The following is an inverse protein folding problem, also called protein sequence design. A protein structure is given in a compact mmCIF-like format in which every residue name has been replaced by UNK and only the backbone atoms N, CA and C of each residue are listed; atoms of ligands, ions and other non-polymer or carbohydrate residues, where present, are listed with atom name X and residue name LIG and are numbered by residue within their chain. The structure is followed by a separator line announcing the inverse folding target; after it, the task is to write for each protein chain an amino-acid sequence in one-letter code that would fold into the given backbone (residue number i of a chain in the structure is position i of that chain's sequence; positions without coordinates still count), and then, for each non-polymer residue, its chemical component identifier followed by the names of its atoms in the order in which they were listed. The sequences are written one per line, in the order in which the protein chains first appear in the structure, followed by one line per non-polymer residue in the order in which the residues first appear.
data_IF_544250901727
#
_entry.id   IF_544250901727
#
_cell.length_a   1.000
_cell.length_b   1.000
_cell.length_c   1.000
_cell.angle_alpha   90.00
_cell.angle_beta   90.00
_cell.angle_gamma   90.00
#
_symmetry.space_group_name_H-M   'P 1'
#
loop_
_entity.id
_entity.type
_entity.pdbx_description
1 polymer ?
#
# COMPACT_ATOMS: atom_id res chain seq x y z
N UNK A 1 -14.35 28.91 8.35
CA UNK A 1 -13.71 27.25 7.65
C UNK A 1 -15.10 26.65 7.64
N UNK A 2 -15.67 26.14 6.30
CA UNK A 2 -16.82 24.90 6.70
C UNK A 2 -17.07 24.20 7.14
N UNK A 3 -18.24 24.24 8.04
CA UNK A 3 -18.87 23.31 9.45
C UNK A 3 -18.22 21.68 8.72
N UNK A 4 -18.36 21.45 8.00
CA UNK A 4 -17.89 20.08 7.57
C UNK A 4 -16.47 19.70 7.45
N UNK A 5 -15.63 20.73 7.44
CA UNK A 5 -14.50 20.39 7.63
C UNK A 5 -13.96 20.11 8.92
N UNK A 6 -14.58 20.88 9.68
CA UNK A 6 -14.39 20.24 11.69
C UNK A 6 -15.18 18.77 11.38
N UNK A 7 -16.19 18.55 10.71
CA UNK A 7 -16.51 17.46 11.03
C UNK A 7 -15.16 16.29 10.85
N UNK A 8 -14.90 16.35 9.36
CA UNK A 8 -14.21 15.84 8.52
C UNK A 8 -12.61 15.04 9.78
N UNK A 9 -12.23 16.47 10.21
CA UNK A 9 -10.87 16.70 11.17
C UNK A 9 -11.40 16.17 12.49
N UNK A 10 -12.49 16.07 13.10
CA UNK A 10 -12.74 15.38 14.78
C UNK A 10 -13.23 14.07 14.08
N UNK A 11 -13.97 13.61 13.24
CA UNK A 11 -14.06 12.12 12.95
C UNK A 11 -12.61 11.48 12.64
N UNK A 12 -11.74 11.43 11.63
CA UNK A 12 -10.32 11.58 11.71
C UNK A 12 -9.51 11.19 13.42
N UNK A 13 -9.81 13.08 14.06
CA UNK A 13 -9.43 12.32 15.06
C UNK A 13 -9.68 11.24 16.36
N UNK A 14 -11.22 11.25 16.55
CA UNK A 14 -11.96 10.11 17.09
C UNK A 14 -11.46 8.87 16.25
N UNK A 15 -11.09 8.33 15.22
CA UNK A 15 -10.34 7.24 14.91
C UNK A 15 -9.19 7.27 15.41
N UNK A 16 -8.30 7.82 15.48
CA UNK A 16 -6.81 8.39 16.17
C UNK A 16 -7.07 7.77 17.44
N UNK A 17 -7.57 8.21 18.19
CA UNK A 17 -7.90 7.59 19.58
C UNK A 17 -8.50 6.05 19.73
N UNK A 18 -9.45 5.87 18.92
CA UNK A 18 -10.06 4.09 19.46
C UNK A 18 -8.60 3.55 18.61
N UNK A 19 -7.79 3.75 17.98
CA UNK A 19 -6.72 2.91 17.58
C UNK A 19 -5.76 3.02 18.94
N UNK A 20 -5.53 3.64 19.55
CA UNK A 20 -4.59 3.84 21.10
C UNK A 20 -5.44 3.28 21.98
N UNK A 21 -7.14 3.07 22.63
CA UNK A 21 -7.55 3.03 24.17
C UNK A 21 -8.75 2.31 23.13
N UNK A 22 -9.00 1.50 21.71
CA UNK A 22 -10.08 0.32 21.79
C UNK A 22 -11.40 0.66 21.40
N UNK A 23 -11.53 1.92 22.27
CA UNK A 23 -13.11 2.42 22.49
C UNK A 23 -13.67 2.94 20.91
N UNK A 24 -13.97 2.00 20.05
CA UNK A 24 -14.88 2.12 18.80
C UNK A 24 -16.37 2.98 18.88
N UNK A 25 -16.70 2.11 20.08
CA UNK A 25 -17.92 3.11 20.35
C UNK A 25 -18.06 4.29 20.03
N UNK A 26 -16.79 5.65 20.44
CA UNK A 26 -16.31 6.86 20.33
C UNK A 26 -17.35 7.52 18.78
N UNK A 27 -16.97 6.29 17.62
CA UNK A 27 -17.51 6.29 16.20
C UNK A 27 -18.86 6.61 16.13
N UNK A 28 -19.89 5.76 16.79
CA UNK A 28 -21.38 5.66 16.57
C UNK A 28 -21.88 6.92 16.57
N UNK A 29 -21.69 7.60 17.50
CA UNK A 29 -22.71 9.44 17.67
C UNK A 29 -22.71 10.31 16.26
N UNK A 30 -21.08 9.56 15.64
CA UNK A 30 -20.75 10.88 14.63
C UNK A 30 -21.86 9.85 13.48
N UNK A 31 -22.13 8.91 13.08
CA UNK A 31 -22.56 8.09 12.27
C UNK A 31 -24.63 8.93 11.82
N UNK A 32 -24.80 8.90 11.14
CA UNK A 32 -26.00 9.56 10.67
C UNK A 32 -27.31 8.31 10.18
N UNK A 33 -26.42 7.00 10.36
CA UNK A 33 -27.07 5.76 10.35
C UNK A 33 -26.78 4.58 11.41
N UNK A 34 -26.98 4.19 11.70
CA UNK A 34 -26.06 3.08 12.58
C UNK A 34 -24.54 2.32 12.11
N UNK A 35 -24.83 1.87 10.78
CA UNK A 35 -24.09 1.25 10.19
C UNK A 35 -22.87 2.00 9.34
N UNK A 36 -23.40 3.44 9.30
CA UNK A 36 -22.42 4.48 8.61
C UNK A 36 -21.27 4.37 8.83
N UNK A 37 -20.48 3.73 7.70
CA UNK A 37 -18.89 3.14 7.73
C UNK A 37 -18.53 1.49 8.36
N UNK A 38 -19.58 0.98 8.58
CA UNK A 38 -19.24 -0.21 9.66
C UNK A 38 -18.06 -1.21 8.99
N UNK A 39 -17.92 -1.57 7.48
CA UNK A 39 -16.62 -2.15 6.86
C UNK A 39 -15.61 -1.39 7.04
N UNK A 40 -15.70 -0.04 7.19
CA UNK A 40 -14.32 1.05 7.79
C UNK A 40 -13.73 0.61 9.03
N UNK A 41 -14.67 0.63 9.71
CA UNK A 41 -14.65 0.27 11.13
C UNK A 41 -13.79 -0.42 11.56
N UNK A 42 -14.77 -2.03 10.70
CA UNK A 42 -13.86 -3.42 11.09
C UNK A 42 -12.71 -3.40 10.13
N UNK A 43 -12.31 -2.59 9.56
CA UNK A 43 -10.75 -2.59 9.07
C UNK A 43 -9.80 -2.18 9.89
N UNK A 44 -10.62 -0.87 10.54
CA UNK A 44 -9.45 -0.43 11.46
C UNK A 44 -9.43 -1.30 13.08
N UNK A 45 -10.36 -2.38 13.27
CA UNK A 45 -10.41 -3.02 14.77
C UNK A 45 -9.57 -4.01 14.10
N UNK A 46 -9.46 -4.58 12.95
CA UNK A 46 -8.55 -5.64 12.42
C UNK A 46 -7.05 -5.46 12.40
N UNK A 47 -6.87 -4.15 12.30
CA UNK A 47 -5.17 -3.44 12.49
C UNK A 47 -5.37 -3.60 13.50
N UNK A 48 -6.16 -2.98 14.49
CA UNK A 48 -5.94 -2.75 16.22
C UNK A 48 -5.94 -4.20 16.79
N UNK A 49 -6.29 -4.96 16.08
CA UNK A 49 -6.35 -6.47 16.82
C UNK A 49 -5.13 -6.91 16.24
N UNK A 50 -4.33 -7.18 15.14
CA UNK A 50 -3.18 -6.88 14.79
C UNK A 50 -2.30 -7.11 15.14
N UNK A 51 -1.85 -5.63 16.37
CA UNK A 51 -0.98 -5.26 17.52
C UNK A 51 -1.44 -6.03 18.23
N UNK A 52 -2.05 -6.25 18.99
CA UNK A 52 -3.01 -6.77 19.67
C UNK A 52 -2.07 -8.10 20.04
N UNK A 53 -2.75 -8.69 18.90
CA UNK A 53 -2.46 -10.40 18.72
C UNK A 53 -0.55 -10.59 19.03
N UNK A 54 0.25 -9.33 18.37
CA UNK A 54 1.26 -9.70 18.50
C UNK A 54 2.27 -8.88 19.99
N UNK A 55 1.53 -8.90 20.26
CA UNK A 55 2.24 -7.96 22.04
C UNK A 55 2.44 -6.52 21.53
N UNK A 56 2.05 -6.31 20.70
CA UNK A 56 2.39 -4.74 20.67
C UNK A 56 1.31 -3.57 21.05
N UNK A 57 1.58 -2.95 21.86
CA UNK A 57 0.70 -1.60 22.50
C UNK A 57 1.25 -0.34 21.24
N UNK A 58 0.10 0.31 20.81
CA UNK A 58 -0.16 1.28 20.07
C UNK A 58 -0.16 2.82 21.27
N UNK A 59 0.78 3.32 21.08
CA UNK A 59 1.02 4.47 22.33
C UNK A 59 0.92 5.98 21.72
N UNK A 60 0.69 5.97 20.66
CA UNK A 60 0.12 7.07 19.53
C UNK A 60 0.18 7.10 18.51
N UNK A 61 -0.89 8.08 18.11
CA UNK A 61 -1.21 8.32 16.71
C UNK A 61 -1.59 9.51 16.21
N UNK A 62 -1.00 9.94 14.98
CA UNK A 62 -1.33 10.95 14.36
C UNK A 62 -1.60 10.79 13.06
N UNK A 63 -2.11 11.82 12.36
CA UNK A 63 -2.61 11.95 11.04
C UNK A 63 -3.20 13.33 10.84
N UNK A 64 -2.46 13.71 9.60
CA UNK A 64 -2.73 14.77 8.80
C UNK A 64 -4.15 14.38 7.73
N UNK A 65 -5.02 15.60 7.88
CA UNK A 65 -5.76 15.11 6.82
C UNK A 65 -5.97 16.29 5.51
N UNK A 66 -6.04 15.91 4.70
CA UNK A 66 -5.86 16.54 3.40
C UNK A 66 -7.26 16.98 2.08
N UNK A 67 -8.28 17.66 2.32
CA UNK A 67 -9.10 17.71 1.27
C UNK A 67 -8.67 17.73 0.27
N UNK A 68 -8.87 16.65 -0.93
CA UNK A 68 -8.61 16.71 -2.71
C UNK A 68 -9.77 17.29 -3.32
N UNK A 69 -11.09 17.04 -3.41
CA UNK A 69 -12.05 17.40 -3.86
C UNK A 69 -12.84 16.90 -2.86
N UNK A 70 -14.75 18.22 -3.09
CA UNK A 70 -15.74 17.71 -2.14
C UNK A 70 -16.85 18.64 -3.55
N UNK A 71 -17.93 17.68 -3.34
CA UNK A 71 -19.23 18.27 -3.77
C UNK A 71 -20.11 18.56 -3.02
N UNK A 72 -20.47 19.69 -2.72
CA UNK A 72 -21.90 20.25 -1.82
C UNK A 72 -23.02 20.47 -2.52
N UNK A 73 -24.46 19.64 -2.13
CA UNK A 73 -25.25 19.34 -2.66
C UNK A 73 -26.56 19.24 -1.26
N UNK A 74 -27.41 20.32 -1.43
CA UNK A 74 -28.79 20.28 -0.69
C UNK A 74 -28.09 19.26 0.74
N UNK A 75 -27.34 20.17 1.65
CA UNK A 75 -26.65 19.52 2.82
C UNK A 75 -25.96 18.47 2.83
N UNK A 76 -25.83 17.95 1.59
CA UNK A 76 -25.11 16.64 1.93
C UNK A 76 -23.41 17.36 1.16
N UNK A 77 -22.51 16.89 1.32
CA UNK A 77 -21.19 17.00 1.11
C UNK A 77 -20.69 15.40 0.74
N UNK A 78 -20.02 15.29 -0.26
CA UNK A 78 -19.15 14.35 -0.80
C UNK A 78 -17.65 14.53 -0.91
N UNK A 79 -16.98 14.18 -0.09
CA UNK A 79 -15.08 14.51 0.51
C UNK A 79 -14.70 13.35 -0.20
N UNK A 80 -13.53 13.89 -1.16
CA UNK A 80 -12.79 12.76 -1.09
C UNK A 80 -11.09 13.49 -0.74
N UNK A 81 -10.31 12.61 -0.40
CA UNK A 81 -9.29 13.08 1.25
C UNK A 81 -8.06 12.29 1.11
N UNK A 82 -7.10 12.91 1.14
CA UNK A 82 -5.60 12.24 1.50
C UNK A 82 -5.75 12.27 2.89
N UNK A 83 -5.18 11.11 3.42
CA UNK A 83 -5.10 11.00 5.00
C UNK A 83 -4.05 10.47 5.16
N UNK A 84 -2.80 10.74 5.96
CA UNK A 84 -1.46 10.35 6.51
C UNK A 84 -1.67 10.00 7.52
N UNK A 85 -1.23 8.85 8.19
CA UNK A 85 -1.15 8.17 9.30
C UNK A 85 -0.06 7.89 9.97
N UNK A 86 0.68 8.48 10.88
CA UNK A 86 1.79 7.99 12.04
C UNK A 86 1.54 6.90 13.18
N UNK A 87 1.36 5.71 13.26
CA UNK A 87 1.30 5.25 14.47
C UNK A 87 2.39 4.74 14.88
N UNK A 88 2.69 4.92 16.13
CA UNK A 88 3.79 4.60 16.98
C UNK A 88 3.44 3.81 18.07
N UNK A 89 4.45 2.29 17.98
CA UNK A 89 3.64 1.28 18.78
C UNK A 89 5.19 0.95 19.50
N UNK A 90 4.75 0.37 20.42
CA UNK A 90 5.90 -0.74 21.85
C UNK A 90 5.75 -2.24 21.25
N UNK A 91 6.94 -2.70 21.10
CA UNK A 91 6.67 -4.06 20.96
C UNK A 91 7.84 -4.66 21.49
N UNK A 92 7.75 -5.58 22.96
CA UNK A 92 8.64 -6.24 23.54
C UNK A 92 9.92 -4.87 23.44
N UNK A 93 9.71 -3.60 24.67
CA UNK A 93 10.33 -2.59 24.71
C UNK A 93 10.75 -1.90 23.94
N UNK A 94 10.31 -2.08 22.30
CA UNK A 94 11.31 -1.51 20.99
C UNK A 94 9.86 -0.44 20.51
N UNK A 95 10.33 0.77 20.75
CA UNK A 95 9.75 1.79 20.08
C UNK A 95 9.71 1.43 18.52
N UNK A 96 8.29 1.57 17.35
CA UNK A 96 8.17 1.37 15.95
C UNK A 96 7.28 2.49 15.72
N UNK A 97 7.18 2.51 14.21
CA UNK A 97 6.77 4.04 13.98
C UNK A 97 6.03 2.83 12.40
N UNK A 98 4.70 2.68 12.03
CA UNK A 98 4.01 2.01 11.17
C UNK A 98 3.61 3.69 10.26
N UNK A 99 3.72 3.87 9.24
CA UNK A 99 2.72 4.89 8.23
C UNK A 99 2.32 4.74 7.17
N UNK A 100 1.02 5.24 7.06
CA UNK A 100 0.05 4.85 5.53
C UNK A 100 -0.14 6.26 5.44
N UNK A 101 0.10 6.40 4.09
CA UNK A 101 -0.59 7.80 3.15
C UNK A 101 -1.96 6.63 2.39
N UNK A 102 -3.22 7.26 2.62
CA UNK A 102 -4.56 6.74 2.16
C UNK A 102 -5.36 7.55 1.09
N UNK A 103 -6.01 7.48 0.31
CA UNK A 103 -7.14 8.34 -0.06
C UNK A 103 -8.37 7.74 0.02
N UNK A 104 -9.54 8.53 0.73
CA UNK A 104 -10.77 7.98 1.31
C UNK A 104 -11.80 8.84 0.31
N UNK A 105 -12.73 8.31 0.57
CA UNK A 105 -14.25 9.14 -0.21
C UNK A 105 -15.02 9.12 1.32
N UNK A 106 -15.52 9.80 1.53
CA UNK A 106 -16.90 9.83 2.59
C UNK A 106 -18.02 10.54 2.02
N UNK A 107 -18.98 10.61 2.34
CA UNK A 107 -20.45 11.45 2.62
C UNK A 107 -20.38 11.81 3.87
N UNK A 108 -21.10 13.13 4.06
CA UNK A 108 -21.69 13.68 5.26
C UNK A 108 -23.17 14.25 5.00
N UNK A 109 -23.87 13.88 5.86
CA UNK A 109 -25.03 14.72 5.64
C UNK A 109 -25.56 15.87 6.79
N UNK A 110 -26.06 16.78 6.63
CA UNK A 110 -26.87 17.93 7.71
C UNK A 110 -27.67 16.84 8.40
N UNK A 111 -27.52 17.17 9.74
CA UNK A 111 -29.13 17.12 10.71
C UNK A 111 -28.73 17.65 11.78
N UNK A 112 -29.93 18.28 11.85
CA UNK A 112 -30.11 19.31 12.39
C UNK A 112 -29.14 20.41 12.09
N UNK A 113 -27.94 20.98 13.28
CA UNK A 113 -27.33 22.03 13.54
C UNK A 113 -25.78 21.83 13.26
N UNK A 114 -25.44 20.36 12.68
CA UNK A 114 -24.33 19.95 12.57
C UNK A 114 -24.59 19.39 11.52
N UNK A 115 -23.28 18.02 11.40
CA UNK A 115 -22.57 17.19 10.12
C UNK A 115 -22.87 16.01 11.01
N UNK A 116 -23.35 14.71 10.29
CA UNK A 116 -23.33 13.32 10.56
C UNK A 116 -22.74 12.78 9.19
N UNK A 117 -21.70 11.62 9.81
CA UNK A 117 -21.15 10.17 8.67
C UNK A 117 -22.19 9.18 7.82
N UNK A 118 -22.79 9.78 6.72
CA UNK A 118 -23.76 9.05 6.09
C UNK A 118 -22.92 7.44 5.24
N UNK A 119 -21.31 7.79 4.92
CA UNK A 119 -20.92 6.67 4.27
C UNK A 119 -19.40 7.22 4.61
N UNK A 120 -18.36 6.11 4.54
CA UNK A 120 -17.42 6.10 4.28
C UNK A 120 -16.67 4.71 3.61
N UNK A 121 -16.19 5.24 2.49
CA UNK A 121 -15.19 3.68 1.74
C UNK A 121 -14.10 3.71 2.17
N UNK A 122 -13.96 1.89 2.07
CA UNK A 122 -11.98 1.89 2.01
C UNK A 122 -11.75 2.27 1.24
N UNK A 123 -10.32 2.61 1.18
CA UNK A 123 -8.87 2.76 0.23
C UNK A 123 -8.83 0.88 -0.25
N UNK A 124 -8.78 1.08 -1.64
CA UNK A 124 -8.57 -0.68 -1.51
C UNK A 124 -6.74 -0.75 -1.92
N UNK A 125 -6.63 -1.91 -1.06
CA UNK A 125 -5.41 -2.95 -1.30
C UNK A 125 -5.43 -3.65 -2.95
N UNK A 126 -3.87 -3.45 -2.95
CA UNK A 126 -4.34 -4.48 -4.17
C UNK A 126 -4.42 -4.16 -5.86
N UNK A 127 -3.96 -5.08 -6.56
CA UNK A 127 -4.99 -5.05 -8.23
C UNK A 127 -6.18 -5.47 -8.06
N UNK A 128 -6.84 -4.34 -8.57
CA UNK A 128 -8.25 -4.91 -8.86
C UNK A 128 -9.25 -6.29 -9.76
N UNK A 129 -9.30 -7.04 -9.28
CA UNK A 129 -10.22 -8.08 -10.09
C UNK A 129 -10.92 -7.82 -10.95
N UNK A 130 -10.39 -7.42 -11.65
CA UNK A 130 -11.80 -6.48 -13.36
C UNK A 130 -13.03 -7.98 -13.05
N UNK A 131 -12.68 -8.86 -12.70
CA UNK A 131 -14.25 -9.23 -12.55
C UNK A 131 -14.95 -9.18 -11.46
N UNK A 132 -14.95 -8.18 -10.78
CA UNK A 132 -15.92 -7.65 -9.44
C UNK A 132 -16.61 -6.53 -9.60
N UNK A 133 -16.01 -5.69 -11.03
CA UNK A 133 -16.95 -4.73 -11.66
C UNK A 133 -17.55 -4.44 -12.77
N UNK A 134 -18.61 -5.18 -12.52
CA UNK A 134 -19.99 -4.95 -13.36
C UNK A 134 -20.41 -3.69 -12.59
N UNK A 135 -20.05 -2.38 -12.91
CA UNK A 135 -20.32 -1.13 -12.98
C UNK A 135 -19.60 0.11 -13.25
N UNK A 136 -19.83 1.19 -14.30
CA UNK A 136 -19.53 1.84 -15.18
C UNK A 136 -18.38 2.86 -14.26
N UNK A 137 -17.72 3.40 -15.19
CA UNK A 137 -17.00 4.88 -15.20
C UNK A 137 -15.74 5.13 -14.18
N UNK A 138 -14.46 5.30 -14.71
CA UNK A 138 -13.79 6.70 -15.09
C UNK A 138 -12.34 5.91 -15.09
N UNK A 139 -11.62 5.39 -16.32
CA UNK A 139 -10.33 6.07 -16.10
C UNK A 139 -9.95 7.68 -17.05
N UNK A 140 -9.66 8.01 -15.76
CA UNK A 140 -9.11 9.35 -16.03
C UNK A 140 -7.95 9.45 -16.50
N UNK A 141 -7.48 9.01 -17.37
CA UNK A 141 -5.92 9.81 -18.24
C UNK A 141 -5.54 11.41 -17.92
N UNK A 142 -4.75 11.35 -16.86
CA UNK A 142 -4.22 12.77 -16.55
C UNK A 142 -2.78 12.86 -17.21
N UNK A 143 -2.73 13.39 -18.37
CA UNK A 143 -1.64 14.15 -18.59
C UNK A 143 -0.78 15.07 -18.77
N UNK A 144 0.31 14.70 -18.27
CA UNK A 144 1.67 15.33 -18.86
C UNK A 144 2.16 16.58 -17.69
N UNK A 145 3.57 16.63 -17.38
CA UNK A 145 5.02 17.25 -16.90
C UNK A 145 6.13 16.78 -17.16
N UNK A 146 7.39 16.99 -17.12
CA UNK A 146 8.37 17.20 -18.23
C UNK A 146 9.36 16.40 -18.67
N UNK A 147 10.46 16.87 -18.84
CA UNK A 147 11.47 16.03 -19.86
C UNK A 147 11.89 14.95 -18.86
N UNK A 148 11.72 13.43 -19.32
CA UNK A 148 12.27 12.33 -18.89
C UNK A 148 13.46 12.51 -18.09
N UNK A 149 13.38 12.63 -17.01
CA UNK A 149 14.47 12.58 -15.96
C UNK A 149 15.08 11.05 -16.59
N UNK A 150 16.56 11.59 -16.68
CA UNK A 150 17.21 9.92 -17.04
C UNK A 150 17.16 9.16 -15.31
N UNK A 151 16.85 7.83 -16.13
CA UNK A 151 17.10 6.71 -15.17
C UNK A 151 18.47 6.82 -14.06
N UNK A 152 18.39 6.51 -12.68
CA UNK A 152 19.33 7.16 -12.25
C UNK A 152 20.66 5.69 -12.88
N UNK A 153 21.95 6.61 -12.85
CA UNK A 153 22.39 5.67 -13.56
C UNK A 153 23.09 4.59 -12.53
N UNK A 154 22.67 3.49 -13.24
CA UNK A 154 23.32 2.41 -12.28
C UNK A 154 24.38 1.87 -13.04
N UNK A 155 25.58 2.44 -12.30
CA UNK A 155 26.54 1.51 -12.13
C UNK A 155 25.68 0.08 -11.75
N UNK A 156 26.14 -0.83 -13.52
CA UNK A 156 25.55 -1.84 -13.91
C UNK A 156 26.84 -2.32 -13.14
N UNK A 157 27.32 -3.04 -11.94
CA UNK A 157 28.31 -3.47 -11.29
C UNK A 157 27.94 -4.54 -11.35
N UNK A 158 28.88 -5.87 -12.22
CA UNK A 158 29.48 -7.08 -12.14
C UNK A 158 29.25 -7.86 -10.65
N UNK A 159 28.05 -7.09 -9.98
CA UNK A 159 28.29 -7.61 -8.60
C UNK A 159 26.80 -7.52 -7.92
N UNK A 160 26.32 -7.76 -8.27
CA UNK A 160 25.16 -8.60 -8.24
C UNK A 160 23.98 -7.95 -7.65
N UNK A 161 23.01 -8.43 -6.86
CA UNK A 161 21.69 -7.25 -6.38
C UNK A 161 22.20 -6.87 -4.98
N UNK A 162 21.78 -5.99 -4.35
CA UNK A 162 22.11 -4.73 -3.18
C UNK A 162 21.03 -4.38 -2.78
N UNK A 163 20.42 -5.49 -1.87
CA UNK A 163 19.33 -5.52 -0.99
C UNK A 163 19.42 -3.65 -0.27
N UNK A 164 20.20 -3.40 0.41
CA UNK A 164 20.61 -1.86 0.95
C UNK A 164 19.93 -1.22 0.20
N UNK A 165 20.49 -0.87 -1.38
CA UNK A 165 20.35 0.30 -2.23
C UNK A 165 18.30 -0.31 -2.32
N UNK A 166 18.24 -1.29 -2.49
CA UNK A 166 16.85 -1.48 -3.00
C UNK A 166 15.51 -0.74 -1.18
N UNK A 167 16.20 -1.32 -0.44
CA UNK A 167 15.19 -0.55 0.94
C UNK A 167 15.68 0.92 1.20
N UNK A 168 16.94 1.48 0.70
CA UNK A 168 17.04 2.82 0.59
C UNK A 168 15.63 2.97 -0.31
N UNK A 169 15.72 2.50 -1.54
CA UNK A 169 14.60 3.01 -2.30
C UNK A 169 13.20 3.03 -1.98
N UNK A 170 13.30 2.10 -1.61
CA UNK A 170 11.53 1.59 -0.64
C UNK A 170 11.18 2.39 0.43
N UNK A 171 12.02 3.11 1.18
CA UNK A 171 12.65 3.84 2.15
C UNK A 171 12.11 5.77 1.71
N UNK A 172 12.76 5.40 0.21
CA UNK A 172 12.42 7.54 -0.33
C UNK A 172 11.22 7.45 -0.88
N UNK A 173 10.74 6.49 -1.81
CA UNK A 173 9.14 6.62 -2.43
C UNK A 173 8.57 6.17 -1.71
N UNK A 174 8.24 5.17 -0.83
CA UNK A 174 7.23 4.58 -0.01
C UNK A 174 5.82 5.58 -0.37
N UNK A 175 6.20 7.17 -0.04
CA UNK A 175 4.68 7.68 -0.18
C UNK A 175 4.36 8.82 -1.53
N UNK A 176 5.69 8.36 -2.32
CA UNK A 176 5.69 8.96 -4.11
C UNK A 176 5.59 8.63 -4.85
N UNK A 177 5.15 8.55 -6.16
CA UNK A 177 5.62 8.15 -7.47
C UNK A 177 7.23 9.02 -7.39
N UNK A 178 7.81 7.63 -8.07
CA UNK A 178 9.14 8.37 -8.86
C UNK A 178 9.02 9.17 -10.43
N UNK A 179 9.15 10.46 -10.85
CA UNK A 179 8.96 10.58 -11.94
C UNK A 179 10.07 10.28 -12.82
N UNK A 180 10.54 9.51 -12.56
CA UNK A 180 11.80 8.52 -13.80
C UNK A 180 10.89 7.65 -14.62
N UNK A 181 9.73 6.94 -13.82
CA UNK A 181 8.83 5.70 -14.43
C UNK A 181 7.66 6.57 -14.32
N UNK A 182 7.06 5.55 -14.99
CA UNK A 182 5.33 5.63 -15.31
C UNK A 182 4.61 5.31 -13.70
N UNK A 183 3.41 6.46 -13.39
CA UNK A 183 2.43 5.78 -12.79
C UNK A 183 1.67 5.13 -13.27
N UNK A 184 0.71 4.49 -12.18
CA UNK A 184 -0.30 3.51 -12.16
C UNK A 184 -1.28 3.52 -11.13
N UNK A 185 -2.71 3.44 -10.84
CA UNK A 185 -3.34 3.46 -10.29
C UNK A 185 -2.89 2.02 -9.16
N UNK A 186 -2.92 1.21 -10.02
CA UNK A 186 -2.64 -0.41 -9.19
C UNK A 186 -1.19 -0.18 -9.26
N UNK A 187 -0.37 -0.03 -8.24
CA UNK A 187 1.22 0.58 -8.66
C UNK A 187 2.73 -0.52 -7.46
N UNK A 188 2.04 -1.67 -6.79
CA UNK A 188 2.60 -2.52 -5.82
C UNK A 188 3.40 -2.60 -6.59
N UNK A 189 3.12 -3.57 -8.00
CA UNK A 189 4.49 -4.42 -9.17
C UNK A 189 5.21 -3.04 -9.54
N UNK A 190 5.33 -2.28 -10.43
CA UNK A 190 5.91 -1.12 -10.45
C UNK A 190 6.58 -0.73 -9.61
N UNK A 191 6.32 -0.04 -7.99
CA UNK A 191 7.34 0.35 -6.90
C UNK A 191 7.89 -1.11 -6.89
N UNK A 192 7.31 -2.08 -6.85
CA UNK A 192 8.56 -3.31 -5.96
C UNK A 192 9.42 -3.55 -6.92
N UNK A 193 9.43 -3.62 -8.54
CA UNK A 193 10.76 -3.44 -9.72
C UNK A 193 11.38 -2.45 -9.97
N UNK A 194 10.76 -1.26 -9.72
CA UNK A 194 11.97 0.25 -9.03
C UNK A 194 12.80 -0.23 -8.10
N UNK A 195 12.08 -0.70 -6.90
CA UNK A 195 12.79 -1.02 -5.74
C UNK A 195 13.96 -2.12 -5.96
N UNK A 196 13.71 -3.24 -6.86
CA UNK A 196 14.98 -4.04 -7.19
C UNK A 196 15.96 -4.10 -8.09
N UNK A 197 15.29 -2.65 -9.11
CA UNK A 197 16.10 -1.97 -10.22
C UNK A 197 17.22 -1.18 -9.39
N UNK A 198 16.45 -0.49 -8.41
CA UNK A 198 17.54 0.42 -7.62
C UNK A 198 18.77 -0.31 -7.02
N UNK A 199 17.96 -1.48 -6.28
CA UNK A 199 18.89 -2.63 -5.85
C UNK A 199 20.13 -3.34 -7.08
N UNK A 200 20.04 -2.91 -8.27
CA UNK A 200 20.96 -3.48 -9.46
C UNK A 200 20.82 -4.40 -9.95
N UNK A 201 19.50 -5.12 -10.06
CA UNK A 201 19.25 -6.31 -10.92
C UNK A 201 18.90 -5.22 -12.31
N UNK A 202 19.63 -5.70 -13.32
CA UNK A 202 19.56 -5.48 -15.05
C UNK A 202 18.38 -5.76 -15.32
N UNK A 203 17.76 -4.57 -16.07
CA UNK A 203 16.51 -5.20 -16.78
C UNK A 203 17.22 -6.18 -17.88
N UNK A 204 15.81 -7.23 -18.12
CA UNK A 204 16.15 -8.32 -18.91
C UNK A 204 15.26 -8.14 -20.47
N UNK A 205 15.61 -7.09 -20.86
CA UNK A 205 14.71 -6.65 -22.68
C UNK A 205 14.17 -7.51 -23.27
N UNK A 206 12.96 -7.37 -23.56
CA UNK A 206 12.58 -8.17 -24.81
C UNK A 206 11.54 -7.28 -25.66
N UNK A 207 11.19 -7.51 -26.83
CA UNK A 207 10.10 -7.32 -28.12
C UNK A 207 8.52 -7.46 -28.07
N UNK A 208 8.20 -8.54 -26.54
CA UNK A 208 7.15 -8.89 -26.26
C UNK A 208 7.12 -8.47 -24.93
N UNK A 209 5.54 -7.80 -24.76
CA UNK A 209 5.30 -7.91 -23.00
C UNK A 209 5.42 -8.92 -22.27
N UNK A 210 4.96 -9.50 -22.63
CA UNK A 210 4.73 -11.29 -21.68
C UNK A 210 6.38 -11.81 -21.77
N UNK A 211 7.66 -11.40 -22.04
CA UNK A 211 8.86 -11.57 -21.71
C UNK A 211 9.73 -10.96 -20.78
N UNK A 212 10.93 -11.41 -20.21
CA UNK A 212 11.72 -10.52 -19.81
C UNK A 212 11.16 -10.08 -18.41
N UNK A 213 12.02 -8.73 -18.11
CA UNK A 213 11.78 -8.29 -16.91
C UNK A 213 12.40 -6.56 -17.08
N UNK A 214 11.57 -5.32 -17.48
CA UNK A 214 11.71 -4.48 -18.16
C UNK A 214 10.48 -3.08 -18.17
N UNK A 215 11.62 -1.94 -18.44
CA UNK A 215 10.57 -0.79 -18.40
C UNK A 215 11.50 0.18 -19.22
N UNK A 216 10.99 1.20 -20.51
CA UNK A 216 11.18 1.84 -21.15
C UNK A 216 10.35 3.23 -21.18
N UNK A 217 11.21 3.91 -20.61
CA UNK A 217 10.67 5.35 -19.84
C UNK A 217 10.44 5.98 -21.40
N UNK A 218 9.70 7.92 -20.76
CA UNK A 218 9.36 8.89 -21.79
C UNK A 218 8.36 8.82 -22.49
N UNK A 219 7.97 9.40 -23.88
CA UNK A 219 6.71 9.41 -24.43
C UNK A 219 6.06 8.41 -25.04
N UNK A 220 6.49 7.26 -25.53
CA UNK A 220 6.30 5.97 -25.47
C UNK A 220 6.50 5.10 -24.68
N UNK A 221 6.43 5.58 -23.14
CA UNK A 221 6.75 4.34 -22.01
C UNK A 221 5.63 3.00 -22.52
N UNK A 222 7.01 2.02 -22.33
CA UNK A 222 6.55 0.69 -22.52
C UNK A 222 7.36 -0.21 -21.21
N UNK A 223 6.28 -1.31 -20.89
CA UNK A 223 6.91 -2.59 -19.87
C UNK A 223 6.64 -3.94 -20.26
N UNK A 224 7.21 -4.51 -19.47
CA UNK A 224 7.19 -6.10 -19.51
C UNK A 224 5.47 -6.52 -18.17
N UNK A 225 4.93 -7.10 -18.32
CA UNK A 225 4.08 -7.57 -17.76
C UNK A 225 4.44 -7.85 -16.20
N UNK A 226 5.47 -8.86 -16.24
CA UNK A 226 6.59 -8.94 -15.17
C UNK A 226 6.97 -7.42 -14.38
N UNK A 227 6.71 -6.47 -14.84
CA UNK A 227 7.17 -5.57 -14.39
C UNK A 227 6.15 -4.65 -13.50
N UNK A 228 5.09 -4.76 -14.20
CA UNK A 228 3.77 -4.01 -13.68
C UNK A 228 2.78 -4.60 -13.24
N UNK A 229 2.59 -6.17 -13.24
CA UNK A 229 1.53 -7.02 -12.84
C UNK A 229 1.97 -8.38 -11.60
N UNK A 230 1.53 -8.24 -10.60
CA UNK A 230 1.83 -8.73 -9.80
C UNK A 230 2.01 -10.17 -9.92
N UNK A 231 0.99 -11.19 -10.87
CA UNK A 231 1.17 -12.14 -10.77
C UNK A 231 2.10 -12.72 -11.47
N UNK A 232 2.72 -11.51 -12.55
CA UNK A 232 3.52 -11.62 -13.80
C UNK A 232 4.90 -11.67 -12.86
N UNK A 233 4.93 -10.85 -11.86
CA UNK A 233 6.49 -10.51 -11.35
C UNK A 233 6.83 -12.08 -10.47
N UNK A 234 5.44 -12.40 -9.55
CA UNK A 234 5.41 -13.60 -9.01
C UNK A 234 5.90 -15.26 -10.10
N UNK A 235 5.79 -15.32 -10.69
CA UNK A 235 5.87 -16.25 -12.02
C UNK A 235 7.30 -15.79 -12.54
N UNK A 236 7.98 -15.03 -12.33
CA UNK A 236 9.10 -14.75 -12.48
C UNK A 236 10.16 -15.13 -11.35
N UNK A 237 9.92 -14.49 -10.26
CA UNK A 237 10.08 -14.82 -8.83
C UNK A 237 10.29 -16.39 -8.61
N UNK A 238 9.65 -17.15 -8.66
CA UNK A 238 9.29 -18.36 -8.44
C UNK A 238 10.10 -19.12 -9.85
N UNK A 239 10.50 -18.94 -10.95
CA UNK A 239 11.40 -19.25 -11.94
C UNK A 239 12.91 -19.44 -11.26
N UNK A 240 12.89 -18.55 -10.35
CA UNK A 240 14.15 -18.72 -9.87
C UNK A 240 15.56 -17.97 -11.49
N UNK A 241 14.93 -17.82 -12.28
CA UNK A 241 15.49 -17.53 -13.45
C UNK A 241 16.62 -16.32 -13.07
N UNK A 242 17.30 -15.77 -14.09
CA UNK A 242 17.63 -14.47 -14.71
C UNK A 242 16.37 -13.58 -15.18
N UNK A 243 16.71 -12.12 -14.77
CA UNK A 243 17.71 -11.87 -13.74
C UNK A 243 17.47 -11.68 -12.15
N UNK A 244 16.86 -12.27 -12.01
CA UNK A 244 16.33 -12.24 -10.57
C UNK A 244 17.14 -12.87 -9.76
N UNK A 245 17.45 -14.30 -9.89
CA UNK A 245 17.92 -15.12 -9.01
C UNK A 245 17.11 -15.32 -7.97
N UNK A 246 15.57 -15.38 -7.57
CA UNK A 246 15.32 -15.46 -6.51
C UNK A 246 15.03 -16.74 -6.27
N UNK A 247 15.19 -17.15 -4.71
CA UNK A 247 14.85 -18.66 -4.13
C UNK A 247 13.45 -18.38 -3.30
N UNK A 248 12.90 -18.95 -3.25
CA UNK A 248 11.81 -19.37 -2.39
C UNK A 248 11.99 -20.14 -0.99
N UNK A 249 11.50 -19.26 -0.10
CA UNK A 249 11.68 -19.69 1.27
C UNK A 249 10.22 -20.10 1.86
N UNK A 250 10.36 -20.71 2.84
CA UNK A 250 9.26 -21.47 3.34
C UNK A 250 8.45 -20.82 4.28
N UNK A 251 9.09 -19.37 4.66
CA UNK A 251 8.51 -19.01 6.00
C UNK A 251 9.12 -17.60 5.98
N UNK A 252 7.80 -16.62 6.45
CA UNK A 252 8.29 -15.16 6.72
C UNK A 252 9.17 -15.06 7.26
N UNK A 253 9.96 -15.34 8.75
CA UNK A 253 10.87 -14.96 9.50
C UNK A 253 12.21 -15.72 8.57
N UNK A 254 12.39 -16.75 7.31
CA UNK A 254 13.73 -16.82 6.44
C UNK A 254 13.67 -15.73 6.13
N UNK A 255 13.16 -14.25 5.69
CA UNK A 255 13.17 -13.39 5.21
C UNK A 255 13.97 -12.18 5.75
N UNK A 256 14.60 -11.26 4.63
CA UNK A 256 15.58 -10.51 4.94
C UNK A 256 15.29 -8.90 4.43
N UNK A 257 15.18 -7.90 4.61
CA UNK A 257 15.48 -6.35 3.89
C UNK A 257 15.90 -7.03 2.67
N UNK A 258 15.05 -6.10 1.70
CA UNK A 258 15.49 -6.56 0.13
C UNK A 258 14.68 -7.86 -0.29
N UNK A 259 13.61 -8.62 0.21
CA UNK A 259 13.31 -9.91 0.26
C UNK A 259 11.81 -9.31 -0.55
N UNK A 260 10.64 -10.54 -1.23
CA UNK A 260 9.95 -10.00 -2.08
C UNK A 260 9.13 -10.83 -0.82
N UNK A 261 7.06 -10.23 -0.95
CA UNK A 261 6.71 -11.11 -0.69
C UNK A 261 5.65 -10.84 -1.94
N UNK A 262 4.78 -12.00 -2.23
CA UNK A 262 3.20 -12.00 -3.34
C UNK A 262 2.34 -12.53 -2.17
N UNK A 263 1.11 -12.00 -2.81
CA UNK A 263 -0.04 -11.80 -2.18
C UNK A 263 -1.27 -12.85 -2.84
N UNK A 264 -1.65 -13.81 -2.70
CA UNK A 264 -2.68 -14.12 -3.07
C UNK A 264 -3.89 -14.19 -2.56
N UNK A 265 -5.06 -13.16 -2.34
CA UNK A 265 -5.63 -12.40 -1.71
C UNK A 265 -6.89 -13.14 -1.83
N UNK A 266 -7.44 -14.12 -2.46
CA UNK A 266 -8.56 -14.59 -2.56
C UNK A 266 -8.21 -16.07 -2.46
N UNK A 267 -6.82 -16.77 -2.70
CA UNK A 267 -6.58 -18.17 -2.57
C UNK A 267 -6.62 -18.95 -4.04
N UNK A 268 -6.61 -18.03 -4.76
CA UNK A 268 -7.54 -18.70 -6.12
C UNK A 268 -6.22 -19.56 -7.25
N UNK A 269 -4.84 -18.59 -6.84
CA UNK A 269 -2.94 -19.06 -7.39
C UNK A 269 -2.94 -18.13 -8.03
N UNK A 270 -3.18 -17.08 -8.43
CA UNK A 270 -3.12 -15.41 -8.61
C UNK A 270 -3.35 -14.72 -7.81
N UNK A 271 -2.15 -14.19 -8.24
CA UNK A 271 -1.27 -13.46 -6.67
C UNK A 271 -1.84 -11.78 -7.53
N UNK A 272 -2.42 -11.12 -6.77
CA UNK A 272 -3.25 -9.54 -7.19
C UNK A 272 -1.99 -8.48 -6.05
N UNK A 273 -1.27 -9.12 -5.41
CA UNK A 273 -0.14 -8.00 -4.54
C UNK A 273 1.20 -8.20 -4.44
N UNK A 274 2.32 -7.26 -4.79
CA UNK A 274 3.15 -7.64 -3.71
C UNK A 274 4.50 -6.39 -2.96
N UNK A 275 4.90 -6.51 -2.35
CA UNK A 275 5.66 -5.81 -1.29
C UNK A 275 7.29 -6.07 -1.28
N UNK A 276 8.41 -5.48 -0.62
CA UNK A 276 9.61 -5.55 -0.38
C UNK A 276 9.61 -5.38 1.46
N UNK A 277 10.65 -6.47 1.86
CA UNK A 277 10.80 -6.06 3.30
C UNK A 277 11.87 -5.66 3.24
N UNK A 278 11.45 -4.43 4.56
CA UNK A 278 12.35 -3.16 4.32
C UNK A 278 13.26 -3.32 6.12
N UNK A 279 12.85 -4.09 6.61
CA UNK A 279 13.19 -4.42 8.20
C UNK A 279 12.40 -5.12 8.63
N UNK A 280 13.06 -5.57 10.08
CA UNK A 280 12.58 -6.90 11.30
C UNK A 280 11.87 -6.18 12.24
N UNK A 281 10.74 -6.60 12.95
CA UNK A 281 10.46 -6.19 14.30
C UNK A 281 10.98 -7.00 15.49
N UNK A 282 10.49 -6.87 16.55
CA UNK A 282 11.02 -7.32 17.88
C UNK A 282 10.78 -9.37 17.85
N UNK A 283 9.92 -9.38 17.40
CA UNK A 283 9.29 -10.69 16.90
C UNK A 283 10.20 -11.32 15.86
N UNK A 284 11.02 -10.85 15.13
CA UNK A 284 11.98 -11.56 13.97
C UNK A 284 10.41 -11.19 12.78
N UNK A 285 9.84 -10.84 12.74
CA UNK A 285 8.88 -10.55 11.54
C UNK A 285 9.12 -9.73 10.83
N UNK A 286 8.47 -9.69 9.36
CA UNK A 286 8.98 -8.79 8.49
C UNK A 286 8.06 -7.98 8.31
N UNK A 287 8.88 -6.66 8.45
CA UNK A 287 8.16 -5.04 7.71
C UNK A 287 8.18 -4.77 6.45
N UNK A 288 7.00 -4.27 5.58
CA UNK A 288 7.34 -4.31 4.64
C UNK A 288 7.16 -2.89 3.96
N UNK A 289 7.19 -2.24 2.81
CA UNK A 289 7.04 -0.80 2.28
C UNK A 289 6.25 -1.71 0.85
N UNK A 290 5.30 -0.94 0.55
CA UNK A 290 4.28 -0.93 -0.32
C UNK A 290 3.40 0.24 -1.28
N UNK A 291 3.13 0.29 -2.30
CA UNK A 291 2.24 0.97 -2.83
C UNK A 291 0.69 0.54 -3.06
N UNK A 292 -0.33 1.45 -4.09
CA UNK A 292 -1.84 1.19 -4.16
C UNK A 292 -2.09 1.53 -2.63
N UNK A 293 -1.96 1.17 -1.90
CA UNK A 293 -2.10 2.17 -0.68
C UNK A 293 -0.50 2.26 -0.35
N UNK A 294 -0.14 3.62 -0.01
CA UNK A 294 1.78 4.00 0.44
C UNK A 294 1.30 3.66 1.64
N UNK A 295 2.13 2.58 2.00
CA UNK A 295 2.51 2.24 3.38
C UNK A 295 4.18 1.92 3.63
N UNK A 296 4.48 2.42 4.70
CA UNK A 296 5.58 2.04 5.37
C UNK A 296 5.89 1.39 6.31
N UNK A 297 7.04 0.42 6.54
CA UNK A 297 6.99 -0.61 8.10
C UNK A 297 5.71 -1.12 8.13
N UNK A 298 4.61 -1.97 7.38
CA UNK A 298 3.55 -2.49 7.27
C UNK A 298 4.05 -3.71 7.59
N UNK A 299 3.24 -4.38 8.54
CA UNK A 299 3.51 -5.57 8.81
C UNK A 299 3.04 -6.35 7.93
N UNK A 300 4.18 -7.40 7.82
CA UNK A 300 3.92 -8.45 6.48
C UNK A 300 2.57 -9.26 6.23
N UNK A 301 1.84 -9.75 7.21
CA UNK A 301 0.92 -10.68 7.11
C UNK A 301 -0.48 -9.84 6.34
N UNK A 302 -0.34 -8.86 6.06
CA UNK A 302 -1.30 -7.67 5.54
C UNK A 302 -2.96 -8.13 5.76
N UNK A 303 -2.69 -8.39 6.97
CA UNK A 303 -4.16 -8.54 8.18
C UNK A 303 -5.44 -7.23 8.11
N UNK A 304 -4.63 -6.45 7.35
CA UNK A 304 -5.54 -5.35 8.22
C UNK A 304 -6.16 -4.69 6.77
N UNK A 305 -5.38 -5.80 5.67
CA UNK A 305 -5.69 -4.76 4.19
C UNK A 305 -7.44 -4.87 3.62
N UNK A 306 -7.26 -4.12 3.03
CA UNK A 306 -8.98 -4.51 2.51
C UNK A 306 -9.09 -5.26 1.63
N UNK A 307 -8.16 -5.90 0.75
CA UNK A 307 -8.41 -7.17 -0.17
C UNK A 307 -8.12 -8.34 0.85
N UNK A 308 -8.03 -8.68 2.43
CA UNK A 308 -7.41 -9.96 2.87
C UNK A 308 -8.53 -10.39 2.79
N UNK A 309 -8.73 -12.09 3.13
CA UNK A 309 -9.67 -13.02 2.50
C UNK A 309 -8.73 -13.88 3.98
N UNK A 310 -10.13 -15.23 4.77
CA UNK A 310 -8.87 -16.01 5.43
C UNK A 310 -9.20 -17.25 4.43
N UNK A 311 -9.04 -16.88 2.95
CA UNK A 311 -8.30 -17.95 2.06
C UNK A 311 -6.81 -17.24 1.58
N UNK A 312 -6.37 -16.17 2.11
CA UNK A 312 -5.01 -15.41 1.50
C UNK A 312 -3.59 -16.59 1.52
N UNK A 313 -3.23 -16.80 0.39
CA UNK A 313 -1.97 -17.27 0.34
C UNK A 313 -0.53 -16.53 0.64
N UNK A 314 0.42 -17.09 0.86
CA UNK A 314 1.58 -15.88 0.68
C UNK A 314 3.07 -16.85 -0.44
N UNK A 315 3.65 -16.02 -1.27
CA UNK A 315 4.24 -16.37 -1.88
C UNK A 315 6.26 -15.78 -1.17
N UNK A 316 6.97 -16.12 -0.30
CA UNK A 316 8.29 -15.69 0.23
C UNK A 316 9.52 -16.09 -0.79
N UNK A 317 10.22 -14.41 -1.10
CA UNK A 317 11.26 -14.90 -2.38
C UNK A 317 12.58 -14.29 -1.44
N UNK A 318 13.67 -14.83 -1.27
CA UNK A 318 14.74 -14.61 -1.17
C UNK A 318 15.51 -14.25 -2.42
N UNK A 319 15.95 -12.40 -2.31
CA UNK A 319 16.58 -12.08 -3.67
C UNK A 319 18.24 -12.34 -3.77
N UNK A 320 18.40 -13.17 -4.01
CA UNK A 320 20.14 -13.34 -3.58
C UNK A 320 20.92 -12.56 -4.35
N UNK A 321 21.27 -11.78 -3.64
CA UNK A 321 22.29 -11.05 -3.68
C UNK A 321 23.49 -11.53 -3.72
N UNK A 322 24.78 -11.21 -4.27
CA UNK A 322 26.45 -11.73 -3.71
C UNK A 322 26.27 -11.81 -1.83
#
# INVERSE_FOLDING_TARGET
MEDWLNFLQNYCNAVQQCWVDGRWERLQPLGAVPDAGARQRELWMREQEQYLDRGAEITAVQGDVVPLYWLESNGRVQVEFAWHVRQLYRLHGTDLVKETRRQQRMAVIRQGTGWKLDWIEPSPDGEMNTAVLNDSDAWLEMNETEEGMPLPSLVHGSKGYRADQAVAYAEQYWNSANPAFPHFTDDCTNFISQCLYAGGIPMLFSREKGRGWWMRPGKSASWSYSWAVAHSLYLLLKSGGPPMRAVQKRSPEQLVPGDVICYDFDGDGRFQHTTIVVAKDANHMPLVNAHTTNSRMRYWNYRDSTAYTPNIRYAFFHIQGM
#
